data_IF_434450015933
#
_entry.id   IF_434450015933
#
_cell.length_a   1.000
_cell.length_b   1.000
_cell.length_c   1.000
_cell.angle_alpha   90.00
_cell.angle_beta   90.00
_cell.angle_gamma   90.00
#
_symmetry.space_group_name_H-M   'P 1'
#
loop_
_entity.id
_entity.type
_entity.pdbx_description
1 polymer ?
#
# COMPACT_ATOMS: atom_id res chain seq x y z
N UNK A 1 -11.34 2.70 14.91
CA UNK A 1 -10.71 1.31 13.61
C UNK A 1 -11.72 1.52 12.63
N UNK A 2 -11.92 2.39 12.10
CA UNK A 2 -12.80 2.46 10.63
C UNK A 2 -12.09 2.65 9.48
N UNK A 3 -10.76 3.05 9.73
CA UNK A 3 -9.99 3.81 8.33
C UNK A 3 -9.28 2.60 7.70
N UNK A 4 -8.66 1.42 8.65
CA UNK A 4 -8.23 0.32 7.69
C UNK A 4 -9.26 -0.54 7.36
N UNK A 5 -10.48 -0.26 7.78
CA UNK A 5 -11.63 -1.45 6.75
C UNK A 5 -12.03 -0.37 5.84
N UNK A 6 -12.11 0.83 5.67
CA UNK A 6 -12.45 1.46 4.27
C UNK A 6 -11.19 1.41 3.50
N UNK A 7 -9.88 1.46 3.70
CA UNK A 7 -9.00 1.44 2.61
C UNK A 7 -9.00 -0.35 2.09
N UNK A 8 -9.55 -1.44 2.85
CA UNK A 8 -9.47 -2.40 2.51
C UNK A 8 -10.75 -2.55 1.60
N UNK A 9 -11.82 -2.10 1.59
CA UNK A 9 -13.04 -1.98 1.14
C UNK A 9 -13.02 -1.68 -0.20
N UNK A 10 -12.12 -0.33 -0.56
CA UNK A 10 -11.34 0.13 -1.40
C UNK A 10 -10.44 -0.64 -2.70
N UNK A 11 -9.78 -0.93 -1.89
CA UNK A 11 -8.71 -1.73 -2.68
C UNK A 11 -9.78 -3.31 -3.30
N UNK A 12 -10.15 -3.45 -2.76
CA UNK A 12 -11.91 -4.72 -3.21
C UNK A 12 -12.39 -4.25 -3.97
N UNK A 13 -13.04 -3.21 -3.86
CA UNK A 13 -14.01 -2.12 -5.11
C UNK A 13 -13.16 -1.72 -6.08
N UNK A 14 -11.90 -1.69 -6.22
CA UNK A 14 -11.00 -0.99 -7.22
C UNK A 14 -10.55 -2.20 -8.39
N UNK A 15 -10.25 -3.76 -7.21
CA UNK A 15 -9.77 -4.75 -7.99
C UNK A 15 -11.26 -5.31 -9.02
N UNK A 16 -12.39 -5.37 -8.39
CA UNK A 16 -13.50 -5.70 -9.08
C UNK A 16 -13.61 -4.31 -10.39
N UNK A 17 -13.43 -3.41 -9.97
CA UNK A 17 -13.82 -2.44 -11.03
C UNK A 17 -13.07 -2.70 -12.36
N UNK A 18 -13.82 -2.99 -13.46
CA UNK A 18 -13.35 -3.26 -14.91
C UNK A 18 -13.88 -1.37 -15.87
N UNK A 19 -14.08 -0.45 -15.33
CA UNK A 19 -14.30 1.21 -15.73
C UNK A 19 -13.94 2.16 -15.39
N UNK A 20 -13.69 2.81 -15.32
CA UNK A 20 -12.96 4.81 -14.97
C UNK A 20 -14.12 5.01 -14.05
N UNK A 21 -15.51 5.07 -14.12
CA UNK A 21 -16.67 5.08 -13.55
C UNK A 21 -16.96 4.53 -11.93
N UNK A 22 -16.51 3.09 -12.01
CA UNK A 22 -16.73 2.37 -10.95
C UNK A 22 -15.58 2.51 -10.32
N UNK A 23 -14.15 2.71 -10.73
CA UNK A 23 -13.02 3.64 -9.98
C UNK A 23 -13.24 4.82 -9.53
N UNK A 24 -13.86 5.61 -9.83
CA UNK A 24 -14.49 6.76 -9.14
C UNK A 24 -15.66 6.67 -8.31
N UNK A 25 -16.15 5.63 -8.65
CA UNK A 25 -17.19 5.33 -7.24
C UNK A 25 -16.78 4.08 -5.71
N UNK A 26 -15.83 4.13 -6.63
CA UNK A 26 -14.37 3.64 -5.47
C UNK A 26 -14.10 4.23 -4.46
N UNK A 27 -13.10 5.39 -5.51
CA UNK A 27 -12.71 6.58 -4.79
C UNK A 27 -13.64 7.54 -3.94
N UNK A 28 -14.66 7.32 -4.07
CA UNK A 28 -16.00 8.33 -3.43
C UNK A 28 -16.01 7.31 -1.77
N UNK A 29 -15.77 6.24 -1.93
CA UNK A 29 -16.07 5.17 -0.78
C UNK A 29 -14.92 5.32 0.26
N UNK A 30 -13.78 6.03 -0.18
CA UNK A 30 -12.46 6.80 0.74
C UNK A 30 -12.91 7.97 0.93
N UNK A 31 -12.87 8.32 2.52
CA UNK A 31 -12.76 9.00 3.19
C UNK A 31 -11.32 9.70 3.60
N UNK A 32 -11.64 11.09 3.93
CA UNK A 32 -10.10 11.81 3.63
C UNK A 32 -9.23 11.43 4.82
N UNK A 33 -9.96 10.91 6.30
CA UNK A 33 -9.05 10.41 6.77
C UNK A 33 -8.50 8.58 6.35
N UNK A 34 -9.37 8.17 6.04
CA UNK A 34 -8.55 6.35 5.06
C UNK A 34 -7.59 6.86 4.32
N UNK A 35 -8.02 7.72 3.41
CA UNK A 35 -6.66 8.59 2.45
C UNK A 35 -5.41 8.75 3.23
N UNK A 36 -5.63 10.08 3.88
CA UNK A 36 -4.49 10.16 5.11
C UNK A 36 -3.39 9.34 5.79
N UNK A 37 -4.82 8.31 6.43
CA UNK A 37 -3.87 6.92 6.70
C UNK A 37 -2.90 6.44 6.24
N UNK A 38 -3.78 5.85 4.48
CA UNK A 38 -3.05 5.36 3.74
C UNK A 38 -1.76 6.07 3.16
N UNK A 39 -1.22 7.44 3.21
CA UNK A 39 -0.51 8.01 2.67
C UNK A 39 0.37 8.10 3.58
N UNK A 40 0.00 8.02 5.01
CA UNK A 40 1.10 8.02 5.82
C UNK A 40 1.67 6.60 6.34
N UNK A 41 0.83 5.09 6.18
CA UNK A 41 1.69 4.35 6.29
C UNK A 41 2.70 3.86 4.98
N UNK A 42 2.40 4.29 3.77
CA UNK A 42 2.73 4.55 2.77
C UNK A 42 4.31 5.94 2.69
N UNK A 43 3.91 6.20 3.62
CA UNK A 43 5.31 7.76 3.73
C UNK A 43 6.03 6.81 4.83
N UNK A 44 5.65 5.88 5.96
CA UNK A 44 6.58 5.18 7.00
C UNK A 44 7.20 4.01 5.76
N UNK A 45 6.33 3.55 5.07
CA UNK A 45 7.31 2.34 4.63
C UNK A 45 8.16 2.59 3.23
N UNK A 46 7.86 3.97 2.40
CA UNK A 46 8.63 4.79 1.72
C UNK A 46 9.58 4.97 2.31
N UNK A 47 10.23 5.59 3.94
CA UNK A 47 11.09 6.42 4.70
C UNK A 47 11.89 4.90 4.87
N UNK A 48 10.72 3.84 5.26
CA UNK A 48 12.20 2.75 5.93
C UNK A 48 12.53 2.02 4.87
N UNK A 49 11.72 1.79 3.36
CA UNK A 49 13.12 1.30 1.73
C UNK A 49 14.19 2.42 1.66
N UNK A 50 14.16 3.61 2.08
CA UNK A 50 14.77 4.92 1.58
C UNK A 50 15.91 4.54 2.56
N UNK A 51 15.86 4.41 3.52
CA UNK A 51 16.73 4.10 4.90
C UNK A 51 17.37 2.68 4.68
N UNK A 52 17.05 1.93 4.40
CA UNK A 52 17.51 0.65 4.13
C UNK A 52 18.22 0.47 2.57
N UNK A 53 17.63 1.24 1.66
CA UNK A 53 18.95 1.24 0.61
C UNK A 53 19.81 2.51 0.77
N UNK A 54 19.85 3.12 1.46
CA UNK A 54 20.97 3.93 1.84
C UNK A 54 21.76 3.59 2.32
N UNK A 55 21.11 2.36 3.76
CA UNK A 55 22.23 2.08 3.82
C UNK A 55 23.03 0.63 3.00
N UNK A 56 22.30 0.24 2.01
CA UNK A 56 22.44 -1.27 1.86
C UNK A 56 23.67 -0.72 0.95
N UNK A 57 24.98 -1.06 0.77
CA UNK A 57 26.15 -1.11 0.18
C UNK A 57 26.09 -1.60 -1.29
N UNK A 58 25.68 -3.21 -0.79
CA UNK A 58 25.59 -4.32 -2.09
C UNK A 58 23.97 -4.75 -2.38
N UNK A 59 23.84 -5.46 -3.85
CA UNK A 59 23.09 -5.27 -4.78
C UNK A 59 21.99 -6.68 -3.78
N UNK A 60 22.54 -7.33 -3.14
CA UNK A 60 21.98 -8.15 -1.98
C UNK A 60 21.42 -7.36 -0.73
N UNK A 61 21.44 -6.36 -0.18
CA UNK A 61 21.29 -5.44 0.85
C UNK A 61 19.92 -4.89 0.46
N UNK A 62 20.08 -4.23 -0.73
CA UNK A 62 18.58 -3.58 -1.71
C UNK A 62 17.93 -4.17 -1.80
N UNK A 63 17.96 -5.55 -2.73
CA UNK A 63 17.13 -6.87 -2.66
C UNK A 63 16.55 -7.18 -1.36
N UNK A 64 17.20 -6.98 0.07
CA UNK A 64 16.49 -7.21 0.92
C UNK A 64 15.55 -5.76 1.62
N UNK A 65 15.89 -4.99 1.32
CA UNK A 65 15.20 -3.19 1.14
C UNK A 65 13.87 -3.63 0.53
N UNK A 66 14.11 -3.73 -0.44
CA UNK A 66 12.71 -4.55 -1.39
C UNK A 66 11.78 -5.89 -0.75
N UNK A 67 11.68 -6.23 0.03
CA UNK A 67 11.14 -7.27 0.93
C UNK A 67 10.61 -6.09 2.19
N UNK A 68 11.11 -5.18 2.80
CA UNK A 68 11.08 -4.52 3.83
C UNK A 68 9.89 -3.38 3.49
N UNK A 69 9.22 -3.57 2.14
CA UNK A 69 7.71 -2.88 1.86
C UNK A 69 6.77 -3.74 2.33
N UNK A 70 5.63 -2.70 3.54
CA UNK A 70 4.85 -3.39 3.62
C UNK A 70 3.45 -4.06 2.29
N UNK A 71 3.61 -3.03 1.13
CA UNK A 71 2.85 -3.94 0.00
C UNK A 71 3.07 -4.83 -0.56
N UNK A 72 4.58 -5.67 -0.23
CA UNK A 72 4.91 -6.87 -0.96
C UNK A 72 4.18 -8.05 0.24
N UNK A 73 3.83 -7.80 1.35
CA UNK A 73 3.35 -8.78 2.37
C UNK A 73 1.75 -9.32 1.64
N UNK A 74 1.19 -8.82 0.75
CA UNK A 74 -0.24 -8.88 -0.10
C UNK A 74 -0.29 -10.67 -0.84
N UNK A 75 1.28 -10.79 -0.90
CA UNK A 75 1.48 -11.51 -2.47
C UNK A 75 2.01 -13.36 -1.83
N UNK A 76 1.77 -13.27 -0.45
CA UNK A 76 2.25 -14.79 0.22
C UNK A 76 0.63 -15.43 0.82
N UNK A 77 -0.26 -15.11 0.80
CA UNK A 77 -1.44 -15.81 1.20
C UNK A 77 -2.61 -15.60 0.09
N UNK A 78 -2.17 -17.02 -0.61
CA UNK A 78 -3.30 -17.46 -1.74
C UNK A 78 -2.52 -18.38 -2.21
N UNK A 79 -2.24 -19.46 -1.49
CA UNK A 79 -1.91 -20.87 -1.81
C UNK A 79 -2.71 -21.81 -0.90
#
# INVERSE_FOLDING_TARGET
MLAKESVKAYKDCVSQAKTEAEKKECEKLLTPEAKKLLEEEAKESVKAYLDCVSQAKTEAEKKNARNYSPLKRKKVRRS
#
